data_IF_959881562986
#
_entry.id   IF_959881562986
#
_cell.length_a   1.000
_cell.length_b   1.000
_cell.length_c   1.000
_cell.angle_alpha   90.00
_cell.angle_beta   90.00
_cell.angle_gamma   90.00
#
_symmetry.space_group_name_H-M   'P 1'
#
loop_
_entity.id
_entity.type
_entity.pdbx_description
1 polymer ?
#
# COMPACT_ATOMS: atom_id res chain seq x y z
N UNK A 1 -36.62 -5.38 -2.14
CA UNK A 1 -35.21 -4.75 -2.93
C UNK A 1 -34.71 -6.19 -3.16
N UNK A 2 -34.49 -6.57 -4.37
CA UNK A 2 -33.25 -7.51 -4.28
C UNK A 2 -32.29 -7.52 -4.12
N UNK A 3 -31.50 -7.96 -3.18
CA UNK A 3 -30.00 -7.76 -2.49
C UNK A 3 -28.73 -8.15 -3.61
N UNK A 4 -28.24 -7.77 -4.06
CA UNK A 4 -27.35 -8.10 -4.95
C UNK A 4 -26.63 -9.33 -4.72
N UNK A 5 -26.67 -10.47 -4.92
CA UNK A 5 -26.04 -11.79 -4.43
C UNK A 5 -24.49 -11.14 -4.38
N UNK A 6 -24.19 -10.85 -5.69
CA UNK A 6 -22.56 -9.88 -5.38
C UNK A 6 -22.17 -9.25 -4.32
N UNK A 7 -22.99 -8.21 -4.05
CA UNK A 7 -22.50 -7.44 -3.31
C UNK A 7 -22.41 -8.55 -1.64
N UNK A 8 -23.51 -9.37 -1.65
CA UNK A 8 -23.15 -9.93 -0.28
C UNK A 8 -22.79 -10.94 0.08
N UNK A 9 -22.13 -11.54 -1.09
CA UNK A 9 -21.01 -12.26 -1.34
C UNK A 9 -19.12 -11.96 -0.93
N UNK A 10 -19.19 -10.34 -1.45
CA UNK A 10 -18.00 -9.36 -1.03
C UNK A 10 -17.99 -9.83 0.49
N UNK A 11 -19.35 -8.96 1.56
CA UNK A 11 -18.94 -9.03 3.04
C UNK A 11 -19.11 -10.60 3.41
N UNK A 12 -19.92 -11.48 2.90
CA UNK A 12 -19.66 -12.52 3.58
C UNK A 12 -18.06 -13.08 3.16
N UNK A 13 -17.23 -13.05 2.11
CA UNK A 13 -16.10 -12.97 2.15
C UNK A 13 -15.25 -12.42 3.13
N UNK A 14 -15.56 -11.35 3.52
CA UNK A 14 -14.94 -10.43 4.75
C UNK A 14 -15.33 -10.32 5.74
N UNK A 15 -16.20 -11.31 5.88
CA UNK A 15 -16.86 -11.29 7.70
C UNK A 15 -15.58 -11.60 8.99
N UNK A 16 -15.96 -10.96 10.00
CA UNK A 16 -14.92 -10.61 10.98
C UNK A 16 -14.48 -12.15 11.60
N UNK A 17 -15.24 -13.26 11.58
CA UNK A 17 -14.59 -14.20 12.30
C UNK A 17 -13.92 -14.84 10.79
N UNK A 18 -13.66 -14.68 10.29
CA UNK A 18 -12.50 -15.04 9.52
C UNK A 18 -10.91 -14.41 9.78
N UNK A 19 -10.19 -14.80 9.80
CA UNK A 19 -8.63 -14.60 9.19
C UNK A 19 -8.59 -13.74 8.62
N UNK A 20 -7.18 -12.26 7.87
CA UNK A 20 -7.04 -11.85 6.99
C UNK A 20 -6.13 -12.81 5.73
N UNK A 21 -6.06 -14.17 6.33
CA UNK A 21 -5.38 -14.87 5.19
C UNK A 21 -6.81 -15.80 4.53
N UNK A 22 -7.70 -16.15 5.38
CA UNK A 22 -9.01 -16.48 5.01
C UNK A 22 -9.24 -16.08 4.42
N UNK A 23 -9.92 -14.98 4.64
CA UNK A 23 -10.87 -13.46 3.94
C UNK A 23 -10.39 -13.44 2.54
N UNK A 24 -9.27 -13.42 2.41
CA UNK A 24 -8.36 -13.04 1.71
C UNK A 24 -8.51 -14.36 0.39
N UNK A 25 -8.38 -15.15 0.93
CA UNK A 25 -8.28 -16.27 -0.17
C UNK A 25 -9.58 -16.95 -0.37
N UNK A 26 -10.68 -17.01 0.12
CA UNK A 26 -12.02 -16.83 -0.07
C UNK A 26 -13.06 -15.97 -0.74
N UNK A 27 -12.02 -14.44 -0.85
CA UNK A 27 -12.33 -13.46 -1.92
C UNK A 27 -12.06 -13.65 -3.24
N UNK A 28 -10.53 -14.42 -3.25
CA UNK A 28 -9.71 -14.62 -4.40
C UNK A 28 -10.75 -15.76 -5.25
N UNK A 29 -11.32 -16.95 -4.49
CA UNK A 29 -11.83 -18.08 -4.90
C UNK A 29 -13.23 -17.63 -5.08
N UNK A 30 -14.25 -17.06 -4.33
CA UNK A 30 -15.48 -16.67 -4.43
C UNK A 30 -16.03 -15.74 -5.54
N UNK A 31 -15.75 -14.57 -5.13
CA UNK A 31 -15.48 -13.59 -5.68
C UNK A 31 -14.73 -12.94 -7.25
N UNK A 32 -13.57 -13.56 -7.06
CA UNK A 32 -12.55 -13.60 -8.29
C UNK A 32 -12.23 -14.44 -8.88
N UNK A 33 -13.06 -15.23 -8.93
CA UNK A 33 -12.93 -16.63 -9.33
C UNK A 33 -11.94 -17.50 -9.94
N UNK A 34 -10.65 -17.11 -9.16
CA UNK A 34 -9.66 -17.93 -9.24
C UNK A 34 -9.52 -19.19 -8.99
N UNK A 35 -8.64 -20.26 -9.64
CA UNK A 35 -8.88 -21.43 -8.88
C UNK A 35 -8.47 -21.54 -8.05
N UNK A 36 -8.32 -22.40 -7.21
CA UNK A 36 -7.34 -23.00 -5.78
C UNK A 36 -6.05 -22.71 -6.10
N UNK A 37 -5.72 -23.93 -7.12
CA UNK A 37 -4.14 -23.63 -7.70
C UNK A 37 -3.40 -22.28 -7.95
N UNK A 38 -4.61 -21.72 -8.49
CA UNK A 38 -3.78 -20.19 -9.05
C UNK A 38 -3.80 -19.33 -7.48
N UNK A 39 -4.69 -19.53 -6.65
CA UNK A 39 -4.40 -18.97 -5.35
C UNK A 39 -2.96 -19.72 -4.65
N UNK A 40 -2.98 -20.62 -4.27
CA UNK A 40 -2.07 -21.53 -4.01
C UNK A 40 -0.64 -21.21 -4.55
N UNK A 41 -0.35 -21.16 -5.71
CA UNK A 41 0.69 -20.18 -6.34
C UNK A 41 1.30 -18.66 -6.05
N UNK A 42 0.27 -17.92 -5.74
CA UNK A 42 0.24 -16.74 -5.82
C UNK A 42 0.96 -16.29 -4.45
N UNK A 43 0.59 -17.14 -3.17
CA UNK A 43 1.12 -17.50 -1.97
C UNK A 43 1.80 -18.20 -1.71
N UNK A 44 2.28 -18.71 -2.63
CA UNK A 44 3.52 -19.47 -2.19
C UNK A 44 3.66 -20.54 -0.99
N UNK A 45 2.12 -21.53 -1.50
CA UNK A 45 1.61 -22.60 -0.62
C UNK A 45 1.25 -23.57 -1.13
N UNK A 46 1.54 -24.72 -0.64
CA UNK A 46 0.84 -26.21 -1.33
C UNK A 46 -0.74 -26.20 -1.69
N UNK A 47 -0.93 -26.46 -3.30
CA UNK A 47 -2.49 -26.59 -3.64
C UNK A 47 -3.67 -27.34 -1.97
N UNK A 48 -2.65 -28.42 -1.26
CA UNK A 48 -3.93 -28.95 -0.79
C UNK A 48 -3.96 -28.03 1.25
N UNK A 49 -3.12 -27.32 0.99
CA UNK A 49 -3.30 -26.28 2.34
C UNK A 49 -4.13 -25.16 2.12
N UNK A 50 -4.16 -24.48 0.62
CA UNK A 50 -4.70 -23.70 0.31
C UNK A 50 -6.42 -24.61 0.27
N UNK A 51 -6.92 -25.39 -0.05
CA UNK A 51 -7.79 -26.14 -0.47
C UNK A 51 -8.45 -26.35 1.11
N UNK A 52 -7.58 -26.41 1.82
CA UNK A 52 -8.26 -26.65 3.09
C UNK A 52 -8.62 -25.38 3.81
N UNK A 53 -7.69 -24.56 3.62
CA UNK A 53 -8.31 -22.48 3.69
C UNK A 53 -9.50 -22.59 3.26
N UNK A 54 -9.55 -22.33 2.00
CA UNK A 54 -11.00 -22.07 1.57
C UNK A 54 -12.12 -23.06 2.25
N UNK A 55 -11.67 -24.14 2.02
CA UNK A 55 -12.90 -25.51 3.04
C UNK A 55 -13.72 -24.72 4.53
N UNK A 56 -12.17 -24.81 5.37
CA UNK A 56 -12.62 -24.00 6.54
C UNK A 56 -12.96 -22.50 6.12
N UNK A 57 -12.90 -21.40 5.75
CA UNK A 57 -13.26 -20.52 5.50
C UNK A 57 -14.65 -20.33 5.19
N UNK A 58 -15.42 -20.98 4.02
CA UNK A 58 -16.71 -21.55 3.23
C UNK A 58 -17.36 -22.05 4.67
N UNK A 59 -17.28 -23.06 5.40
CA UNK A 59 -18.01 -23.88 6.98
C UNK A 59 -17.84 -22.65 7.85
N UNK A 60 -16.91 -21.49 8.34
CA UNK A 60 -16.97 -20.53 8.74
C UNK A 60 -18.64 -19.98 8.73
N UNK A 61 -18.39 -19.52 7.22
CA UNK A 61 -19.21 -18.54 7.20
C UNK A 61 -20.57 -18.95 6.69
N UNK A 62 -20.69 -20.44 6.54
CA UNK A 62 -22.07 -20.89 5.87
C UNK A 62 -23.35 -20.58 6.93
N UNK A 63 -22.73 -20.70 8.14
CA UNK A 63 -23.49 -20.59 9.44
C UNK A 63 -24.49 -19.23 9.37
N UNK A 64 -23.62 -18.42 8.72
CA UNK A 64 -23.99 -16.36 9.26
C UNK A 64 -24.92 -15.95 8.82
N UNK A 65 -25.76 -15.84 9.19
CA UNK A 65 -27.33 -14.93 9.14
C UNK A 65 -26.40 -13.59 8.66
N UNK A 66 -27.26 -13.47 7.16
CA UNK A 66 -27.16 -11.95 7.10
C UNK A 66 -28.09 -10.70 7.30
N UNK A 67 -28.54 -11.05 8.50
CA UNK A 67 -29.12 -10.07 9.41
C UNK A 67 -28.70 -8.71 9.62
N UNK A 68 -27.77 -8.29 9.08
CA UNK A 68 -26.73 -6.71 9.43
C UNK A 68 -25.57 -6.28 8.52
N UNK A 69 -25.76 -5.50 7.76
CA UNK A 69 -25.53 -4.78 6.78
C UNK A 69 -24.11 -4.88 7.08
N UNK A 70 -22.72 -5.56 5.94
CA UNK A 70 -22.36 -6.19 6.08
C UNK A 70 -20.90 -4.02 6.32
N UNK A 71 -19.90 -4.71 6.86
CA UNK A 71 -18.71 -3.43 7.28
C UNK A 71 -18.15 -3.08 5.76
N UNK A 72 -18.20 -2.35 4.89
CA UNK A 72 -17.20 -1.99 4.31
C UNK A 72 -16.11 -1.92 4.10
N UNK A 73 -15.89 -1.18 5.35
CA UNK A 73 -14.26 -1.31 5.34
C UNK A 73 -13.75 -2.70 5.72
N UNK A 74 -14.33 -3.55 6.17
CA UNK A 74 -13.57 -4.91 6.42
C UNK A 74 -13.11 -5.06 4.74
N UNK A 75 -14.50 -5.25 3.92
CA UNK A 75 -13.99 -5.78 2.57
C UNK A 75 -12.87 -5.58 1.81
N UNK A 76 -12.93 -3.34 1.89
CA UNK A 76 -11.97 -2.65 1.60
C UNK A 76 -10.32 -3.26 1.87
N UNK A 77 -10.09 -3.50 3.53
CA UNK A 77 -8.94 -3.70 3.85
C UNK A 77 -8.52 -5.45 2.87
N UNK A 78 -9.49 -6.20 2.95
CA UNK A 78 -9.44 -7.49 2.47
C UNK A 78 -8.79 -6.88 0.72
N UNK A 79 -9.32 -6.39 0.18
CA UNK A 79 -8.97 -5.53 -1.01
C UNK A 79 -8.00 -5.41 -1.42
N UNK A 80 -7.27 -4.21 -0.29
CA UNK A 80 -6.03 -3.80 -0.27
C UNK A 80 -4.78 -4.90 -0.04
N UNK A 81 -5.22 -5.82 1.10
CA UNK A 81 -4.36 -6.83 1.15
C UNK A 81 -4.04 -8.25 -0.33
N UNK A 82 -4.87 -8.03 -1.32
CA UNK A 82 -4.71 -8.59 -2.32
C UNK A 82 -3.92 -7.71 -3.16
N UNK A 83 -4.64 -6.28 -3.21
CA UNK A 83 -3.44 -5.53 -4.20
C UNK A 83 -1.59 -5.05 -3.59
N UNK A 84 -1.76 -5.37 -2.35
CA UNK A 84 -0.33 -5.44 -1.63
C UNK A 84 0.44 -6.84 -2.10
N UNK A 85 -0.16 -7.63 -2.77
CA UNK A 85 0.60 -8.92 -2.96
C UNK A 85 0.97 -8.63 -3.75
N UNK A 86 0.42 -7.92 -5.00
CA UNK A 86 0.79 -7.72 -6.20
C UNK A 86 0.81 -8.78 -7.06
N UNK A 87 2.50 -9.26 -7.56
CA UNK A 87 2.01 -10.27 -8.57
C UNK A 87 3.31 -11.06 -8.11
N UNK A 88 3.06 -12.32 -7.85
CA UNK A 88 3.11 -13.51 -7.95
C UNK A 88 3.40 -14.70 -8.49
N UNK A 89 4.53 -15.37 -9.45
CA UNK A 89 4.20 -16.12 -10.67
C UNK A 89 3.66 -15.55 -11.50
N UNK A 90 2.86 -16.35 -12.31
CA UNK A 90 1.56 -16.38 -13.53
C UNK A 90 0.45 -15.22 -13.09
N UNK A 91 0.57 -14.98 -11.56
CA UNK A 91 -0.78 -14.13 -11.43
C UNK A 91 -0.49 -12.76 -10.79
N UNK A 92 -1.36 -12.21 -11.76
CA UNK A 92 -1.57 -10.53 -11.13
C UNK A 92 -2.38 -9.93 -10.36
N UNK A 93 -2.29 -10.38 -8.97
CA UNK A 93 -2.71 -10.12 -8.19
C UNK A 93 -3.53 -8.85 -7.65
N UNK A 94 -2.48 -8.00 -8.29
CA UNK A 94 -2.76 -6.53 -8.14
C UNK A 94 -3.74 -6.00 -9.41
N UNK A 95 -3.60 -6.53 -10.33
CA UNK A 95 -4.82 -6.05 -11.30
C UNK A 95 -5.82 -6.89 -11.38
N UNK A 96 -5.98 -7.73 -10.59
CA UNK A 96 -7.46 -8.52 -9.73
C UNK A 96 -8.03 -8.09 -8.94
N UNK A 97 -7.76 -7.44 -8.00
CA UNK A 97 -7.66 -6.18 -6.58
C UNK A 97 -8.61 -5.57 -7.17
N UNK A 98 -7.56 -4.38 -8.83
CA UNK A 98 -8.31 -3.40 -9.42
C UNK A 98 -9.89 -3.51 -9.70
N UNK A 99 -10.17 -5.21 -10.36
CA UNK A 99 -11.30 -5.79 -10.88
C UNK A 99 -12.08 -5.62 -10.07
N UNK A 100 -12.12 -7.00 -9.09
CA UNK A 100 -12.79 -6.36 -7.86
C UNK A 100 -13.44 -4.85 -6.88
N UNK A 101 -12.52 -4.21 -7.48
CA UNK A 101 -13.00 -2.79 -6.34
C UNK A 101 -13.39 -1.90 -7.78
N UNK A 102 -13.44 -2.19 -9.12
CA UNK A 102 -14.31 -1.52 -9.80
C UNK A 102 -15.38 -2.20 -9.92
N UNK A 103 -15.25 -3.37 -9.75
CA UNK A 103 -16.41 -4.29 -9.65
C UNK A 103 -17.59 -3.63 -8.30
N UNK A 104 -16.86 -3.73 -7.24
CA UNK A 104 -17.38 -3.06 -5.52
C UNK A 104 -18.29 -1.68 -5.83
N UNK A 105 -17.30 -0.76 -7.06
CA UNK A 105 -17.77 0.70 -7.22
C UNK A 105 -18.75 1.07 -7.80
N UNK A 106 -19.13 0.02 -8.74
CA UNK A 106 -20.21 0.07 -9.58
C UNK A 106 -21.98 -1.06 -8.73
N UNK A 107 -21.49 -1.50 -7.65
CA UNK A 107 -22.36 -1.50 -6.96
C UNK A 107 -22.49 -1.30 -5.95
N UNK A 108 -22.01 -0.29 -5.57
CA UNK A 108 -22.20 0.49 -4.04
C UNK A 108 -21.44 1.82 -4.28
N UNK A 109 -22.20 2.94 -3.85
CA UNK A 109 -21.83 4.20 -3.89
C UNK A 109 -21.46 4.96 -2.73
N UNK A 110 -20.01 4.26 -2.77
CA UNK A 110 -19.38 4.49 -1.11
C UNK A 110 -17.98 5.32 -1.10
N UNK A 111 -17.71 6.66 -0.99
CA UNK A 111 -16.72 7.29 -1.24
C UNK A 111 -15.19 6.55 -0.99
N UNK A 112 -14.82 5.80 0.35
CA UNK A 112 -14.39 4.31 0.41
C UNK A 112 -13.81 3.78 -0.49
N UNK A 113 -14.84 3.01 -1.22
CA UNK A 113 -14.42 2.04 -2.14
C UNK A 113 -14.21 3.25 -3.27
N UNK A 114 -14.75 3.88 -3.81
CA UNK A 114 -13.83 4.87 -4.78
C UNK A 114 -12.34 5.79 -4.28
N UNK A 115 -12.41 5.82 -2.89
CA UNK A 115 -11.23 6.40 -2.80
C UNK A 115 -9.68 5.24 -2.77
N UNK A 116 -10.28 3.99 -2.18
CA UNK A 116 -9.52 2.43 -2.48
C UNK A 116 -8.96 2.40 -3.84
N UNK A 117 -10.32 2.28 -5.34
CA UNK A 117 -9.93 2.26 -6.27
C UNK A 117 -9.33 3.27 -7.28
N UNK A 118 -8.95 4.48 -6.43
CA UNK A 118 -7.83 5.55 -6.89
C UNK A 118 -6.75 5.50 -6.48
N UNK A 119 -6.39 4.70 -4.95
CA UNK A 119 -4.98 4.55 -4.72
C UNK A 119 -4.71 3.31 -5.62
N UNK A 120 -5.07 2.27 -5.38
CA UNK A 120 -4.78 1.34 -6.45
C UNK A 120 -4.50 1.79 -8.22
N UNK A 121 -5.14 2.14 -8.59
CA UNK A 121 -4.93 2.68 -9.89
C UNK A 121 -4.14 3.94 -9.57
N UNK A 122 -3.63 5.05 -8.87
CA UNK A 122 -2.58 5.76 -8.91
C UNK A 122 -0.95 4.83 -8.67
N UNK A 123 -1.05 4.07 -7.34
CA UNK A 123 -0.09 2.98 -7.47
C UNK A 123 0.30 2.21 -8.56
N UNK A 124 -0.67 1.38 -9.34
CA UNK A 124 -0.54 0.41 -9.91
C UNK A 124 0.48 1.24 -11.42
N UNK A 125 -0.28 3.00 -11.70
CA UNK A 125 0.26 3.24 -12.77
C UNK A 125 1.81 3.42 -12.92
N UNK A 126 2.38 3.43 -11.58
CA UNK A 126 3.96 3.08 -11.43
C UNK A 126 4.95 1.93 -11.65
N UNK A 127 3.96 0.61 -11.72
CA UNK A 127 4.47 -0.68 -11.96
C UNK A 127 5.71 -0.53 -12.98
N UNK A 128 5.97 0.04 -13.99
CA UNK A 128 6.73 -0.04 -15.15
C UNK A 128 7.97 0.67 -14.83
N UNK A 129 7.87 1.78 -13.64
CA UNK A 129 8.93 2.09 -12.92
C UNK A 129 9.57 1.46 -11.30
N UNK A 130 9.11 0.57 -11.43
CA UNK A 130 9.59 0.11 -10.04
C UNK A 130 10.44 -0.40 -9.85
N UNK A 131 10.58 -1.23 -10.49
CA UNK A 131 11.73 -2.36 -10.46
C UNK A 131 13.01 -2.17 -11.66
N UNK A 132 14.07 -2.32 -11.48
CA UNK A 132 15.38 -2.45 -13.15
C UNK A 132 14.82 -3.90 -13.40
N UNK A 133 15.29 -4.22 -14.65
CA UNK A 133 15.75 -5.20 -15.42
C UNK A 133 16.32 -6.83 -14.21
N UNK A 134 16.80 -6.17 -13.36
CA UNK A 134 17.50 -7.08 -12.76
C UNK A 134 16.81 -7.57 -11.40
N UNK A 135 15.62 -6.96 -11.43
CA UNK A 135 14.73 -7.10 -10.10
C UNK A 135 14.60 -5.84 -8.95
N UNK A 136 15.83 -5.28 -9.04
CA UNK A 136 16.04 -4.80 -7.99
C UNK A 136 14.79 -3.44 -8.09
N UNK A 137 14.66 -2.92 -6.48
CA UNK A 137 13.79 -2.02 -6.44
C UNK A 137 14.42 -0.54 -6.99
N UNK A 138 13.38 0.80 -7.39
CA UNK A 138 13.65 1.58 -7.74
C UNK A 138 12.90 2.82 -6.77
N UNK A 139 13.74 3.36 -6.20
CA UNK A 139 13.03 4.30 -5.30
C UNK A 139 12.11 5.26 -5.88
N UNK A 140 11.15 5.87 -5.29
CA UNK A 140 9.89 7.11 -6.28
C UNK A 140 10.80 7.98 -7.03
N UNK A 141 12.11 8.90 -6.15
CA UNK A 141 12.29 9.88 -6.48
C UNK A 141 13.46 9.50 -8.17
N UNK A 142 13.49 8.41 -7.65
CA UNK A 142 14.75 8.36 -8.67
C UNK A 142 13.86 6.93 -10.22
N UNK A 143 12.33 6.76 -10.01
CA UNK A 143 11.47 6.32 -11.01
C UNK A 143 11.77 7.05 -12.50
N UNK A 144 11.42 6.76 -13.37
CA UNK A 144 11.57 7.50 -14.81
C UNK A 144 10.03 7.14 -15.16
N UNK A 145 9.52 8.62 -14.45
CA UNK A 145 7.97 9.05 -14.96
C UNK A 145 7.35 8.67 -16.47
N UNK A 146 8.11 8.76 -17.36
CA UNK A 146 7.68 8.75 -18.93
C UNK A 146 7.25 7.06 -18.69
N UNK A 147 7.90 6.21 -18.24
CA UNK A 147 7.14 4.62 -18.15
C UNK A 147 5.49 4.53 -17.03
N UNK A 148 5.38 5.96 -16.35
CA UNK A 148 3.90 5.81 -15.84
C UNK A 148 2.88 5.94 -16.15
N UNK A 149 2.06 4.96 -16.12
CA UNK A 149 0.81 4.54 -17.13
C UNK A 149 -0.36 6.20 -16.53
N UNK A 150 -0.14 7.02 -17.47
CA UNK A 150 -0.93 8.27 -17.63
C UNK A 150 -2.30 7.91 -17.91
N UNK A 151 -3.13 6.87 -18.12
CA UNK A 151 -4.22 6.95 -18.44
C UNK A 151 -4.97 6.27 -16.81
N UNK A 152 -4.24 5.42 -16.59
CA UNK A 152 -4.54 5.22 -14.61
C UNK A 152 -4.36 6.25 -13.72
N UNK A 153 -3.66 7.05 -14.42
CA UNK A 153 -3.41 8.73 -13.02
C UNK A 153 -4.67 9.22 -13.51
N UNK A 154 -4.55 9.66 -14.57
CA UNK A 154 -5.80 10.02 -15.41
C UNK A 154 -7.61 9.64 -14.16
N UNK A 155 -7.45 8.31 -14.19
CA UNK A 155 -8.95 7.42 -14.07
C UNK A 155 -8.91 7.78 -12.67
N UNK A 156 -7.68 7.14 -11.98
CA UNK A 156 -7.48 7.88 -10.42
C UNK A 156 -7.60 9.28 -9.64
N UNK A 157 -7.28 10.37 -10.04
CA UNK A 157 -7.33 11.60 -9.94
C UNK A 157 -9.03 11.63 -10.26
N UNK A 158 -9.74 11.11 -11.31
CA UNK A 158 -11.32 11.49 -11.57
C UNK A 158 -12.06 11.04 -10.66
N UNK A 159 -11.59 9.72 -10.28
CA UNK A 159 -11.87 9.05 -9.84
C UNK A 159 -12.32 9.76 -8.12
N UNK A 160 -10.92 10.22 -7.56
CA UNK A 160 -10.40 10.47 -6.06
C UNK A 160 -11.27 12.26 -5.74
N UNK A 161 -11.45 12.92 -7.25
CA UNK A 161 -11.67 14.17 -7.04
C UNK A 161 -13.48 14.15 -6.71
N UNK A 162 -14.11 12.96 -7.53
CA UNK A 162 -15.46 12.75 -7.26
C UNK A 162 -16.09 12.42 -5.91
N UNK A 163 -14.92 11.71 -4.95
CA UNK A 163 -14.73 11.09 -3.89
C UNK A 163 -15.07 12.11 -2.68
N UNK A 164 -13.94 13.05 -3.20
CA UNK A 164 -13.41 13.76 -1.95
C UNK A 164 -14.34 15.08 -2.30
N UNK A 165 -15.29 15.36 -2.89
CA UNK A 165 -16.41 16.69 -3.40
C UNK A 165 -17.69 15.84 -2.41
N UNK A 166 -17.80 14.65 -1.84
CA UNK A 166 -18.79 14.36 -1.13
C UNK A 166 -18.99 14.77 0.32
N UNK A 167 -17.33 15.46 0.62
CA UNK A 167 -17.09 15.81 2.16
C UNK A 167 -17.22 14.86 3.02
N UNK A 168 -16.43 13.29 3.04
CA UNK A 168 -16.84 12.08 3.72
C UNK A 168 -15.18 11.28 3.53
N UNK A 169 -14.53 12.15 4.06
CA UNK A 169 -12.95 11.84 4.31
C UNK A 169 -12.68 10.63 4.66
N UNK A 170 -12.08 9.63 4.61
CA UNK A 170 -11.77 8.42 5.24
C UNK A 170 -10.15 8.34 4.65
N UNK A 171 -9.19 7.30 5.13
CA UNK A 171 -8.33 6.49 4.83
C UNK A 171 -7.81 6.56 3.54
N UNK A 172 -8.49 5.72 2.73
CA UNK A 172 -8.27 5.18 1.46
C UNK A 172 -7.70 6.36 0.39
N UNK A 173 -9.22 7.61 0.68
CA UNK A 173 -9.30 9.05 0.28
C UNK A 173 -7.80 9.76 0.23
N UNK A 174 -7.77 9.48 1.81
CA UNK A 174 -6.02 10.52 1.89
C UNK A 174 -5.23 9.82 1.63
N UNK A 175 -4.94 8.48 1.53
CA UNK A 175 -3.89 7.79 0.53
C UNK A 175 -3.46 8.25 -0.38
N UNK A 176 -4.97 8.00 -1.51
CA UNK A 176 -4.73 8.29 -2.59
C UNK A 176 -4.71 9.72 -3.16
N UNK A 177 -4.81 11.04 -2.38
CA UNK A 177 -4.51 12.09 -1.86
C UNK A 177 -3.06 12.55 -1.97
N UNK A 178 -2.81 11.35 -1.32
CA UNK A 178 -0.59 11.54 -1.47
C UNK A 178 -0.24 11.01 -2.90
N UNK A 179 -0.97 10.13 -2.99
CA UNK A 179 -0.54 8.78 -4.41
C UNK A 179 -0.51 9.87 -5.67
N UNK A 180 -1.76 10.72 -5.24
CA UNK A 180 -1.94 11.87 -6.50
C UNK A 180 -1.28 12.99 -6.68
N UNK A 181 -0.71 13.34 -5.49
CA UNK A 181 0.12 14.72 -5.61
C UNK A 181 1.81 14.15 -5.93
N UNK A 182 2.41 13.09 -6.01
CA UNK A 182 3.32 11.87 -5.82
C UNK A 182 3.34 12.34 -7.42
N UNK A 183 2.33 11.83 -8.04
CA UNK A 183 1.78 11.65 -9.89
C UNK A 183 1.41 12.70 -10.37
N UNK A 184 1.11 14.15 -10.12
CA UNK A 184 1.24 15.40 -10.41
C UNK A 184 2.36 16.33 -10.82
N UNK A 185 3.67 15.91 -9.73
CA UNK A 185 4.84 16.36 -9.87
C UNK A 185 5.53 15.67 -11.40
N UNK A 186 5.76 16.42 -12.06
CA UNK A 186 6.73 16.45 -13.62
C UNK A 186 7.94 15.73 -12.88
N UNK A 187 8.48 16.48 -11.85
CA UNK A 187 9.70 15.92 -11.62
C UNK A 187 10.09 15.87 -9.57
N UNK A 188 10.51 14.77 -9.24
CA UNK A 188 10.72 14.75 -7.58
C UNK A 188 10.58 16.28 -7.07
N UNK A 189 11.39 17.14 -7.97
CA UNK A 189 11.82 18.54 -7.22
C UNK A 189 10.61 19.27 -6.90
N UNK A 190 9.67 19.03 -7.94
CA UNK A 190 7.72 19.94 -8.08
C UNK A 190 7.10 18.74 -7.11
N UNK A 191 7.38 17.94 -6.10
CA UNK A 191 6.72 17.63 -5.20
C UNK A 191 6.43 18.20 -4.32
N UNK A 192 4.93 18.62 -3.99
CA UNK A 192 4.42 19.32 -2.81
C UNK A 192 4.24 19.05 -1.93
N UNK A 193 5.48 18.79 -1.22
CA UNK A 193 5.51 17.92 -0.12
C UNK A 193 4.78 18.67 1.19
N UNK A 194 4.80 19.88 1.22
CA UNK A 194 3.40 20.73 2.14
C UNK A 194 2.31 19.98 2.09
N UNK A 195 1.45 20.13 1.15
CA UNK A 195 0.42 19.69 0.85
C UNK A 195 -0.23 17.90 1.23
N UNK A 196 0.92 17.01 0.90
CA UNK A 196 1.55 15.44 1.31
C UNK A 196 1.95 15.48 3.02
N UNK A 197 2.44 16.61 3.22
CA UNK A 197 2.28 16.86 4.84
C UNK A 197 0.63 17.08 5.52
N UNK A 198 -0.07 17.95 4.92
CA UNK A 198 -1.35 18.01 5.25
C UNK A 198 -2.03 16.73 5.66
N UNK A 199 -2.25 16.16 4.29
CA UNK A 199 -2.66 14.89 4.27
C UNK A 199 -2.37 13.60 4.90
N UNK A 200 -0.88 13.59 5.48
CA UNK A 200 -0.87 12.52 6.21
C UNK A 200 -1.00 13.31 7.82
N UNK A 201 -1.04 14.43 7.61
CA UNK A 201 -1.99 14.49 9.36
C UNK A 201 -3.31 14.19 9.21
N UNK A 202 -4.30 14.56 7.80
CA UNK A 202 -5.47 13.97 8.23
C UNK A 202 -5.35 12.03 8.63
N UNK A 203 -4.58 11.85 7.71
CA UNK A 203 -4.43 10.28 7.67
C UNK A 203 -3.92 9.80 9.06
N UNK A 204 -3.06 10.48 9.81
CA UNK A 204 -2.83 9.74 11.24
C UNK A 204 -4.42 10.37 11.91
N UNK A 205 -4.55 11.24 11.99
CA UNK A 205 -6.19 11.75 12.76
C UNK A 205 -7.10 10.59 12.51
N UNK A 206 -7.49 10.01 11.09
CA UNK A 206 -8.30 8.75 10.75
C UNK A 206 -7.83 7.53 11.02
N UNK A 207 -6.69 7.53 11.42
CA UNK A 207 -6.25 5.81 11.82
C UNK A 207 -5.09 5.61 12.91
N UNK A 208 -4.87 6.87 13.49
CA UNK A 208 -3.80 6.41 14.41
C UNK A 208 -2.56 6.01 14.36
N UNK A 209 -2.48 5.04 12.48
CA UNK A 209 -1.66 4.80 12.37
C UNK A 209 0.03 4.35 13.07
N UNK A 210 0.64 4.03 13.39
CA UNK A 210 2.44 4.05 13.62
C UNK A 210 2.85 4.08 12.17
N UNK A 211 2.94 3.68 11.29
CA UNK A 211 3.18 3.70 9.93
C UNK A 211 2.72 5.01 8.70
N UNK A 212 1.59 5.26 9.21
CA UNK A 212 1.40 7.01 8.69
C UNK A 212 2.24 7.72 9.16
N UNK A 213 2.67 7.96 10.83
CA UNK A 213 3.12 8.93 11.24
C UNK A 213 5.03 8.65 11.23
N UNK A 214 5.27 7.16 10.52
CA UNK A 214 6.27 7.29 10.04
C UNK A 214 6.80 8.19 8.75
N UNK A 215 5.92 7.40 7.93
CA UNK A 215 5.64 8.12 6.69
C UNK A 215 5.99 9.70 6.50
N UNK A 216 4.87 10.43 7.88
CA UNK A 216 4.53 11.83 7.73
C UNK A 216 6.06 12.50 8.09
N UNK A 217 6.65 11.48 9.23
CA UNK A 217 8.07 12.50 9.51
C UNK A 217 9.04 12.57 8.36
N UNK A 218 9.38 11.66 7.12
CA UNK A 218 9.58 11.81 5.60
C UNK A 218 9.56 12.77 5.21
N UNK A 219 8.02 12.76 4.97
CA UNK A 219 7.11 14.24 4.42
C UNK A 219 8.01 15.18 5.21
N UNK A 220 7.63 15.60 6.43
CA UNK A 220 8.07 16.70 7.01
C UNK A 220 9.60 16.94 6.83
N UNK A 221 10.44 15.99 6.96
CA UNK A 221 11.57 16.27 6.56
C UNK A 221 11.75 16.97 5.25
N UNK A 222 11.45 16.62 3.99
CA UNK A 222 11.05 17.04 2.66
C UNK A 222 10.26 18.28 2.78
N UNK A 223 9.52 18.60 3.35
CA UNK A 223 8.59 19.84 3.30
C UNK A 223 9.35 21.37 4.22
N UNK A 224 10.43 20.92 5.56
CA UNK A 224 10.53 21.86 6.86
C UNK A 224 12.20 21.36 6.75
N UNK A 225 12.51 20.29 6.37
CA UNK A 225 14.10 20.19 6.64
C UNK A 225 14.45 18.85 7.10
N UNK A 226 15.21 18.75 6.62
CA UNK A 226 15.49 17.00 7.41
C UNK A 226 15.53 16.87 9.20
N UNK A 227 16.30 18.00 9.76
CA UNK A 227 15.88 18.32 11.37
C UNK A 227 14.77 18.22 12.09
N UNK A 228 13.38 18.73 11.15
CA UNK A 228 12.50 18.80 11.81
C UNK A 228 11.74 17.20 11.06
N UNK A 229 12.08 16.42 9.81
CA UNK A 229 11.41 15.66 10.07
C UNK A 229 12.52 14.62 11.28
N UNK A 230 13.89 14.82 11.72
CA UNK A 230 14.20 13.72 13.07
C UNK A 230 13.93 13.85 13.88
N UNK A 231 13.16 15.79 14.46
CA UNK A 231 12.28 16.09 15.57
C UNK A 231 11.23 14.81 15.41
N UNK A 232 9.82 14.87 14.29
CA UNK A 232 9.02 14.32 14.50
C UNK A 232 9.37 12.74 14.42
N UNK A 233 10.26 11.97 14.30
CA UNK A 233 10.40 10.74 14.43
C UNK A 233 11.27 10.37 15.91
N UNK A 234 11.48 11.45 16.64
CA UNK A 234 12.02 11.30 17.63
C UNK A 234 11.22 11.25 18.87
N UNK A 235 9.27 11.48 18.43
CA UNK A 235 8.45 10.82 19.18
C UNK A 235 7.82 9.54 19.06
N UNK A 236 8.67 8.90 17.84
CA UNK A 236 7.66 7.74 17.27
C UNK A 236 8.53 6.63 18.25
N UNK A 237 8.06 5.51 18.67
CA UNK A 237 8.83 3.92 19.33
C UNK A 237 9.52 3.86 17.89
N UNK A 238 10.75 3.29 18.30
CA UNK A 238 12.28 3.26 17.87
C UNK A 238 12.29 1.76 16.99
N UNK A 239 11.68 1.10 17.94
CA UNK A 239 11.35 -0.08 17.42
C UNK A 239 10.34 -0.48 15.86
N UNK A 240 9.74 0.46 15.70
CA UNK A 240 8.97 0.07 14.89
C UNK A 240 9.77 -0.11 13.79
N UNK A 241 9.01 -1.11 12.72
CA UNK A 241 9.27 -1.38 11.57
C UNK A 241 10.01 -0.10 10.42
N UNK A 242 10.85 -0.60 9.60
CA UNK A 242 11.63 0.65 8.74
C UNK A 242 12.00 2.13 9.78
N UNK A 243 11.90 2.25 11.07
CA UNK A 243 12.02 3.41 11.32
C UNK A 243 13.94 3.73 11.65
N UNK A 244 14.66 2.77 11.61
CA UNK A 244 16.25 2.69 11.50
C UNK A 244 16.62 3.07 10.15
N UNK A 245 15.89 2.76 9.18
CA UNK A 245 15.95 3.28 7.30
C UNK A 245 15.71 4.56 7.24
N UNK A 246 14.30 4.89 8.31
CA UNK A 246 14.03 6.55 7.80
C UNK A 246 15.02 7.18 8.67
N UNK A 247 15.19 6.89 9.64
CA UNK A 247 16.63 7.95 10.60
C UNK A 247 17.72 7.66 9.41
N UNK A 248 17.97 6.69 9.04
CA UNK A 248 18.68 6.68 7.76
C UNK A 248 18.87 8.00 7.04
N UNK A 249 17.62 7.77 6.44
CA UNK A 249 17.55 8.37 4.90
C UNK A 249 17.56 10.26 5.77
N UNK A 250 17.11 10.50 6.83
CA UNK A 250 17.13 11.81 7.52
C UNK A 250 18.41 12.59 7.69
N UNK A 251 19.00 11.60 8.48
CA UNK A 251 20.42 11.74 8.65
C UNK A 251 21.28 11.80 7.37
N UNK A 252 20.94 11.63 6.42
CA UNK A 252 21.65 11.65 4.92
C UNK A 252 21.39 13.03 4.10
N UNK A 253 20.23 13.19 4.59
CA UNK A 253 19.90 14.40 3.92
C UNK A 253 20.13 15.89 4.66
N UNK A 254 20.10 15.59 5.95
CA UNK A 254 21.35 16.42 7.04
C UNK A 254 22.49 16.78 6.67
N UNK A 255 23.39 15.92 5.68
CA UNK A 255 24.73 15.62 5.77
C UNK A 255 25.12 14.79 6.41
N UNK A 256 25.17 14.54 7.57
CA UNK A 256 25.29 13.15 8.01
C UNK A 256 25.94 12.18 7.79
N UNK A 257 26.85 11.67 6.83
CA UNK A 257 27.04 11.18 5.73
C UNK A 257 27.37 9.65 6.78
N UNK A 258 28.31 9.88 8.10
CA UNK A 258 28.49 8.50 8.81
C UNK A 258 27.51 8.21 9.63
N UNK A 259 26.73 8.70 10.32
CA UNK A 259 25.46 8.11 10.91
C UNK A 259 24.49 7.68 9.85
N UNK A 260 24.54 8.40 8.79
CA UNK A 260 23.19 7.66 7.79
C UNK A 260 24.07 6.33 7.39
N UNK A 261 25.05 5.83 6.69
CA UNK A 261 25.74 4.94 6.66
C UNK A 261 25.88 3.44 7.24
N UNK A 262 25.92 4.48 9.01
CA UNK A 262 26.26 3.25 9.99
C UNK A 262 24.11 3.14 10.30
N UNK A 263 23.15 3.59 9.88
CA UNK A 263 21.85 3.48 10.29
C UNK A 263 21.23 2.60 8.76
N UNK A 264 22.03 2.81 7.76
CA UNK A 264 21.97 1.98 6.84
C UNK A 264 21.96 0.19 7.07
N UNK A 265 23.13 0.34 7.17
CA UNK A 265 23.79 -1.49 7.27
C UNK A 265 23.05 -1.69 8.79
N UNK A 266 22.55 -1.07 9.56
CA UNK A 266 21.65 -1.51 10.68
C UNK A 266 20.37 -2.07 10.28
N UNK A 267 19.61 -1.02 9.56
CA UNK A 267 18.01 -1.42 8.47
C UNK A 267 18.61 -2.65 8.05
N UNK A 268 19.42 -3.00 7.17
CA UNK A 268 19.80 -3.60 6.10
C UNK A 268 19.44 -5.09 7.13
N UNK A 269 19.74 -5.58 8.10
CA UNK A 269 20.14 -6.41 8.88
C UNK A 269 18.41 -6.60 9.40
N UNK A 270 17.63 -6.19 9.62
CA UNK A 270 16.22 -6.21 10.20
C UNK A 270 15.50 -6.16 8.99
N UNK A 271 15.72 -6.04 7.67
CA UNK A 271 14.70 -5.72 6.18
C UNK A 271 14.05 -6.88 6.38
N UNK A 272 12.65 -6.98 5.96
CA UNK A 272 11.56 -7.94 6.01
C UNK A 272 11.99 -8.47 4.64
N UNK A 273 12.54 -8.18 3.58
CA UNK A 273 13.09 -8.86 2.23
C UNK A 273 13.96 -8.62 1.75
N UNK A 274 14.44 -9.63 0.86
CA UNK A 274 15.31 -9.40 -0.03
C UNK A 274 15.70 -7.90 -0.94
N UNK A 275 15.05 -7.66 -1.66
CA UNK A 275 15.14 -6.30 -2.23
C UNK A 275 15.33 -5.13 -1.42
N UNK A 276 14.62 -5.25 -0.09
CA UNK A 276 14.78 -4.06 0.57
C UNK A 276 15.86 -3.70 1.44
N UNK A 277 16.69 -5.62 1.37
CA UNK A 277 18.35 -5.63 2.27
C UNK A 277 19.22 -5.04 1.46
N UNK A 278 18.49 -5.42 0.05
CA UNK A 278 19.92 -4.96 -1.04
C UNK A 278 19.79 -3.61 -1.10
N UNK A 279 18.65 -2.97 -1.51
CA UNK A 279 18.11 -1.82 -1.57
C UNK A 279 19.75 -0.81 -0.31
N UNK A 280 19.06 -1.44 0.58
CA UNK A 280 19.59 -0.79 2.69
C UNK A 280 21.40 -0.97 2.22
N UNK A 281 21.48 -2.15 1.58
CA UNK A 281 23.03 -2.29 1.99
C UNK A 281 23.84 -1.78 1.16
N UNK A 282 23.13 -1.41 -0.52
CA UNK A 282 23.69 -0.52 -1.40
C UNK A 282 23.98 0.63 -0.87
N UNK A 283 23.01 1.39 -0.09
CA UNK A 283 23.04 3.02 0.30
C UNK A 283 24.22 3.03 1.29
N UNK A 284 24.18 1.79 2.19
CA UNK A 284 25.62 2.13 2.99
C UNK A 284 26.84 1.71 2.47
N UNK A 285 27.07 1.30 1.41
CA UNK A 285 28.07 0.75 0.73
C UNK A 285 28.48 1.98 -0.11
N UNK A 286 27.13 3.03 -0.65
CA UNK A 286 27.45 4.07 -1.16
C UNK A 286 28.33 5.52 -0.78
N UNK A 287 27.38 5.48 0.68
CA UNK A 287 27.66 6.83 1.43
C UNK A 287 29.11 6.11 2.28
N UNK A 288 29.98 5.28 2.57
CA UNK A 288 30.95 4.65 3.02
C UNK A 288 32.13 4.66 1.51
N UNK A 289 31.92 4.68 0.73
CA UNK A 289 32.79 5.01 -0.80
C UNK A 289 32.95 6.61 -0.39
N UNK A 290 32.20 7.01 -0.44
CA UNK A 290 32.23 8.76 -0.31
C UNK A 290 32.91 9.02 0.53
N UNK A 291 33.04 8.34 1.60
CA UNK A 291 33.90 9.01 3.14
C UNK A 291 35.30 8.48 3.01
N UNK A 292 35.38 7.79 1.70
CA UNK A 292 36.59 7.02 1.88
C UNK A 292 37.66 7.68 0.76
N UNK A 293 37.22 8.59 0.16
CA UNK A 293 37.74 9.57 -0.91
C UNK A 293 37.82 11.34 -0.84
#
# INVERSE_FOLDING_TARGET
VEVDDTLQLYFLCAHPSLSPASAVALTLRAVGGLTTRQIAQAYLVPEATMAQRISRAKRTVSGVRFNQPGDVATVLRVLYLIFNEGYSGDVDLAGEAIRLARQLAAKIDHEEVAGLLALMLLHHARRPARTRPDGSLVPLAEQDRSLWDTRLIAEGVEVLQTALARDRLGEFQAQAAIAALHADAQKPEETDWVQIVEWYDELVRLTESPVARLNRAVAVGEAAGPRAGLAALAELDPSLPRHTAVAAYLHERDGDAVTAARLYAEAARSAPNLPERDHLTREAARLNAGLRG
#
